data_IF_870889290340
#
_entry.id   IF_870889290340
#
_cell.length_a   1.000
_cell.length_b   1.000
_cell.length_c   1.000
_cell.angle_alpha   90.00
_cell.angle_beta   90.00
_cell.angle_gamma   90.00
#
_symmetry.space_group_name_H-M   'P 1'
#
loop_
_entity.id
_entity.type
_entity.pdbx_description
1 polymer ?
#
# COMPACT_ATOMS: atom_id res chain seq x y z
N UNK A 1 -30.61 1.76 -7.24
CA UNK A 1 -30.14 3.36 -7.61
C UNK A 1 -28.49 3.20 -7.59
N UNK A 2 -28.07 2.95 -8.85
CA UNK A 2 -26.92 3.47 -8.92
C UNK A 2 -26.35 4.91 -8.74
N UNK A 3 -25.84 4.99 -8.08
CA UNK A 3 -25.16 6.58 -7.62
C UNK A 3 -23.85 5.91 -8.87
N UNK A 4 -23.75 6.73 -9.61
CA UNK A 4 -22.35 7.12 -10.50
C UNK A 4 -21.52 7.02 -9.57
N UNK A 5 -20.39 5.51 -9.37
CA UNK A 5 -19.45 5.64 -8.59
C UNK A 5 -18.12 6.43 -8.95
N UNK A 6 -18.10 6.50 -10.32
CA UNK A 6 -16.88 7.32 -11.21
C UNK A 6 -16.86 8.51 -10.50
N UNK A 7 -17.74 9.62 -9.90
CA UNK A 7 -17.31 11.09 -9.49
C UNK A 7 -16.58 10.80 -7.96
N UNK A 8 -17.55 10.02 -7.36
CA UNK A 8 -16.93 9.69 -6.09
C UNK A 8 -15.14 8.92 -5.81
N UNK A 9 -14.79 8.08 -6.74
CA UNK A 9 -13.91 7.59 -6.68
C UNK A 9 -12.68 8.16 -7.60
N UNK A 10 -12.86 9.47 -8.30
CA UNK A 10 -12.45 10.62 -9.02
C UNK A 10 -12.04 11.28 -7.62
N UNK A 11 -12.93 11.66 -7.07
CA UNK A 11 -12.65 12.12 -6.06
C UNK A 11 -11.81 11.99 -4.79
N UNK A 12 -11.83 10.98 -4.22
CA UNK A 12 -10.60 10.03 -3.79
C UNK A 12 -9.60 9.96 -4.17
N UNK A 13 -9.40 9.81 -5.24
CA UNK A 13 -8.40 9.40 -6.20
C UNK A 13 -7.37 10.44 -6.11
N UNK A 14 -7.91 11.40 -6.37
CA UNK A 14 -7.57 12.92 -6.98
C UNK A 14 -7.30 13.54 -5.70
N UNK A 15 -7.91 13.54 -4.18
CA UNK A 15 -7.14 13.75 -2.92
C UNK A 15 -5.83 12.95 -2.19
N UNK A 16 -6.51 11.77 -2.49
CA UNK A 16 -5.09 10.55 -2.31
C UNK A 16 -4.07 11.16 -2.79
N UNK A 17 -3.77 11.14 -4.49
CA UNK A 17 -2.58 11.81 -5.29
C UNK A 17 -1.93 13.26 -4.44
N UNK A 18 -3.27 14.24 -4.42
CA UNK A 18 -2.75 15.12 -3.28
C UNK A 18 -1.76 15.15 -2.38
N UNK A 19 -2.46 14.53 -1.62
CA UNK A 19 -1.77 14.32 -0.21
C UNK A 19 -0.51 13.28 0.09
N UNK A 20 -1.09 12.59 -0.93
CA UNK A 20 0.20 11.09 -0.29
C UNK A 20 1.06 11.44 -1.17
N UNK A 21 1.25 11.58 -2.78
CA UNK A 21 1.90 11.74 -3.92
C UNK A 21 2.37 13.06 -3.90
N UNK A 22 1.52 14.03 -3.31
CA UNK A 22 2.12 15.49 -3.86
C UNK A 22 1.96 15.78 -5.06
N UNK A 23 1.42 14.96 -5.89
CA UNK A 23 1.02 15.42 -7.34
C UNK A 23 0.36 14.83 -7.67
N UNK A 24 -0.71 15.17 -8.25
CA UNK A 24 -2.56 14.47 -9.10
C UNK A 24 -2.67 15.29 -10.48
N UNK A 25 -1.42 15.60 -11.12
CA UNK A 25 -1.43 15.71 -12.67
C UNK A 25 -1.44 14.47 -13.57
N UNK A 26 -1.26 13.37 -13.02
CA UNK A 26 -1.71 12.15 -13.65
C UNK A 26 -2.32 11.01 -12.96
N UNK A 27 -3.23 10.99 -12.82
CA UNK A 27 -3.74 9.60 -12.13
C UNK A 27 -3.82 8.30 -13.03
N UNK A 28 -3.17 7.83 -12.26
CA UNK A 28 -3.27 6.12 -13.15
C UNK A 28 -5.11 5.61 -12.86
N UNK A 29 -5.10 5.07 -14.38
CA UNK A 29 -6.01 4.34 -14.99
C UNK A 29 -6.02 2.77 -13.32
N UNK A 30 -7.85 2.46 -13.42
CA UNK A 30 -7.55 1.36 -12.85
C UNK A 30 -7.11 0.44 -12.97
N UNK A 31 -6.83 -0.23 -14.55
CA UNK A 31 -5.93 -1.39 -14.82
C UNK A 31 -4.76 -1.27 -14.17
N UNK A 32 -4.21 -0.29 -14.15
CA UNK A 32 -2.84 0.09 -13.72
C UNK A 32 -2.26 -0.12 -12.39
N UNK A 33 -3.22 0.50 -11.66
CA UNK A 33 -3.45 -0.14 -9.90
C UNK A 33 -3.76 -1.43 -9.90
N UNK A 34 -4.17 -1.97 -10.60
CA UNK A 34 -4.50 -3.66 -10.89
C UNK A 34 -3.46 -4.53 -11.11
N UNK A 35 -2.20 -3.64 -11.72
CA UNK A 35 -0.89 -4.43 -12.39
C UNK A 35 -0.48 -4.58 -11.39
N UNK A 36 -0.57 -2.89 -10.61
CA UNK A 36 0.66 -2.68 -9.58
C UNK A 36 0.42 -3.55 -8.38
N UNK A 37 -0.64 -3.76 -8.18
CA UNK A 37 -1.20 -4.45 -7.26
C UNK A 37 -0.70 -5.99 -7.03
N UNK A 38 -1.40 -6.71 -8.06
CA UNK A 38 -0.71 -7.87 -8.69
C UNK A 38 0.62 -8.70 -8.79
N UNK A 39 1.29 -7.25 -9.29
CA UNK A 39 2.89 -7.29 -8.91
C UNK A 39 3.44 -7.03 -7.58
N UNK A 40 2.83 -6.47 -6.12
CA UNK A 40 3.14 -6.78 -4.85
C UNK A 40 2.85 -7.63 -4.64
N UNK A 41 1.32 -8.86 -4.62
CA UNK A 41 1.10 -9.82 -4.44
C UNK A 41 1.99 -11.36 -4.71
N UNK A 42 2.57 -11.22 -6.26
CA UNK A 42 3.24 -11.96 -6.38
C UNK A 42 4.43 -11.54 -5.74
N UNK A 43 5.30 -10.27 -5.51
CA UNK A 43 5.97 -10.50 -4.71
C UNK A 43 6.13 -11.18 -3.25
N UNK A 44 5.33 -10.13 -2.50
CA UNK A 44 4.90 -11.01 -1.15
C UNK A 44 5.07 -12.63 -1.03
N UNK A 45 4.11 -13.09 -1.97
CA UNK A 45 3.97 -14.65 -2.11
C UNK A 45 5.37 -15.12 -2.41
N UNK A 46 6.19 -14.62 -2.93
CA UNK A 46 7.67 -15.12 -3.05
C UNK A 46 8.26 -15.83 -2.23
N UNK A 47 7.72 -15.07 -0.58
CA UNK A 47 8.66 -15.35 0.00
C UNK A 47 7.64 -16.44 1.66
N UNK A 48 6.87 -16.45 0.57
CA UNK A 48 5.55 -17.47 1.61
C UNK A 48 4.15 -16.96 1.13
N UNK A 49 3.50 -17.73 1.90
CA UNK A 49 1.77 -17.44 1.62
C UNK A 49 1.56 -16.33 2.39
N UNK A 50 1.16 -15.72 1.41
CA UNK A 50 0.61 -13.83 1.81
C UNK A 50 -0.95 -14.06 2.50
N UNK A 51 -1.08 -13.47 3.95
CA UNK A 51 -2.13 -13.61 4.84
C UNK A 51 -3.00 -12.90 4.35
N UNK A 52 -4.41 -12.96 4.94
CA UNK A 52 -5.69 -12.34 4.62
C UNK A 52 -5.35 -10.92 4.49
N UNK A 53 -4.78 -10.51 6.28
CA UNK A 53 -4.51 -9.57 6.69
C UNK A 53 -3.87 -8.46 5.41
N UNK A 54 -2.35 -8.99 5.05
CA UNK A 54 -2.06 -8.39 3.83
C UNK A 54 -2.68 -8.05 2.84
N UNK A 55 -3.14 -9.17 2.22
CA UNK A 55 -4.13 -9.26 1.40
C UNK A 55 -5.10 -8.07 1.38
N UNK A 56 -5.82 -8.08 2.11
CA UNK A 56 -6.81 -7.18 2.67
C UNK A 56 -6.13 -5.63 2.76
N UNK A 57 -5.15 -5.34 3.19
CA UNK A 57 -3.94 -4.05 2.87
C UNK A 57 -4.15 -3.91 2.07
N UNK A 58 -3.20 -4.58 0.86
CA UNK A 58 -2.94 -4.04 -0.47
C UNK A 58 -4.48 -3.97 -1.34
N UNK A 59 -5.69 -5.06 -1.03
CA UNK A 59 -7.42 -4.59 -1.32
C UNK A 59 -7.44 -3.11 -1.57
N UNK A 60 -7.20 -2.65 -0.01
CA UNK A 60 -7.70 -1.27 0.59
C UNK A 60 -6.82 -0.40 0.13
N UNK A 61 -5.68 -0.45 -0.52
CA UNK A 61 -4.95 0.53 -0.80
C UNK A 61 -5.29 0.75 -2.51
N UNK A 62 -5.89 -0.36 -3.29
CA UNK A 62 -6.60 -0.15 -4.79
C UNK A 62 -7.69 0.29 -4.46
N UNK A 63 -8.89 -0.11 -3.14
CA UNK A 63 -10.18 0.76 -3.37
C UNK A 63 -10.33 2.20 -3.52
N UNK A 64 -9.10 2.71 -2.31
CA UNK A 64 -9.01 3.92 -1.93
C UNK A 64 -8.60 4.74 -3.01
N UNK A 65 -7.71 4.15 -4.13
CA UNK A 65 -7.08 4.56 -5.81
C UNK A 65 -8.61 3.90 -6.93
N UNK A 66 -9.78 4.29 -6.51
CA UNK A 66 -11.13 4.43 -7.36
C UNK A 66 -11.18 2.77 -8.11
N UNK A 67 -10.75 1.71 -7.66
CA UNK A 67 -10.19 0.81 -8.33
C UNK A 67 -11.73 0.39 -8.43
N UNK A 68 -12.58 -0.44 -9.19
CA UNK A 68 -14.07 -0.83 -9.31
C UNK A 68 -14.07 -2.34 -8.44
N UNK A 69 -14.86 -2.63 -7.78
CA UNK A 69 -14.97 -3.62 -6.83
C UNK A 69 -15.21 -5.13 -8.18
N UNK A 70 -15.43 -4.97 -9.17
CA UNK A 70 -14.90 -6.21 -9.65
C UNK A 70 -13.70 -6.38 -10.09
N UNK A 71 -13.00 -5.94 -9.99
CA UNK A 71 -11.24 -5.42 -9.38
C UNK A 71 -10.86 -5.83 -8.36
N UNK A 72 -11.60 -5.41 -7.56
CA UNK A 72 -10.96 -5.67 -6.40
C UNK A 72 -11.21 -7.37 -5.73
N UNK A 73 -12.45 -7.99 -6.36
CA UNK A 73 -12.64 -9.37 -6.01
C UNK A 73 -11.75 -10.34 -7.47
N UNK A 74 -11.16 -9.54 -8.30
CA UNK A 74 -9.96 -10.00 -8.79
C UNK A 74 -8.59 -10.15 -7.89
N UNK A 75 -8.00 -9.10 -7.71
CA UNK A 75 -7.32 -8.98 -6.52
C UNK A 75 -7.80 -10.36 -5.62
N UNK A 76 -8.86 -10.05 -4.42
CA UNK A 76 -9.25 -10.73 -3.44
C UNK A 76 -8.90 -12.48 -4.21
N UNK A 77 -9.01 -13.29 -5.05
CA UNK A 77 -9.00 -14.02 -5.71
C UNK A 77 -7.67 -14.55 -6.59
N UNK A 78 -6.68 -13.46 -6.51
CA UNK A 78 -5.76 -13.68 -7.43
C UNK A 78 -4.71 -14.79 -6.92
N UNK A 79 -4.34 -15.61 -7.86
CA UNK A 79 -3.43 -16.57 -7.33
C UNK A 79 -2.07 -15.98 -7.93
N UNK A 80 -1.10 -15.87 -6.90
CA UNK A 80 0.32 -15.33 -6.90
C UNK A 80 1.07 -16.22 -8.31
N UNK A 81 1.93 -15.83 -8.94
CA UNK A 81 3.14 -15.91 -9.64
C UNK A 81 4.18 -16.05 -8.34
N UNK A 82 4.51 -16.90 -8.30
CA UNK A 82 5.21 -17.53 -7.13
C UNK A 82 6.85 -17.98 -7.50
N UNK A 83 6.84 -18.07 -8.98
CA UNK A 83 7.96 -18.65 -10.10
C UNK A 83 9.26 -17.67 -9.38
N UNK A 84 10.78 -18.21 -9.25
CA UNK A 84 11.33 -17.41 -8.86
C UNK A 84 11.83 -16.73 -9.97
N UNK A 85 11.79 -17.07 -11.48
CA UNK A 85 11.93 -16.19 -12.36
C UNK A 85 10.74 -15.36 -13.28
N UNK A 86 9.72 -15.05 -11.95
CA UNK A 86 9.09 -14.43 -11.96
C UNK A 86 9.26 -13.14 -13.53
N UNK A 87 8.97 -12.93 -15.08
CA UNK A 87 9.91 -12.17 -16.12
C UNK A 87 8.60 -10.70 -15.68
N UNK A 88 7.91 -10.74 -14.48
CA UNK A 88 6.83 -9.55 -14.34
C UNK A 88 7.99 -8.75 -13.50
N UNK A 89 9.14 -9.35 -12.53
CA UNK A 89 10.22 -8.75 -11.58
C UNK A 89 10.99 -7.57 -12.77
N UNK A 90 11.23 -8.58 -13.45
CA UNK A 90 12.15 -7.61 -14.97
C UNK A 90 11.55 -6.39 -16.24
N UNK A 91 10.37 -6.21 -15.45
CA UNK A 91 9.48 -5.45 -17.01
C UNK A 91 10.10 -3.95 -16.64
N UNK A 92 10.09 -3.35 -17.61
CA UNK A 92 10.90 -1.58 -17.36
C UNK A 92 10.06 -0.55 -16.52
N UNK A 93 8.67 -1.03 -16.23
CA UNK A 93 7.70 -0.50 -15.85
C UNK A 93 7.98 -0.71 -13.98
N UNK A 94 8.10 -1.81 -14.04
CA UNK A 94 8.77 -2.57 -12.66
C UNK A 94 9.79 -1.57 -11.99
N UNK A 95 10.97 -1.41 -12.93
CA UNK A 95 12.13 -0.70 -12.48
C UNK A 95 11.93 0.16 -12.42
N UNK A 96 11.00 0.93 -13.20
CA UNK A 96 10.58 2.62 -12.59
C UNK A 96 10.09 2.58 -11.51
N UNK A 97 9.20 1.81 -10.86
CA UNK A 97 8.20 1.55 -9.43
C UNK A 97 8.64 0.91 -8.24
N UNK A 98 10.11 0.13 -8.54
CA UNK A 98 10.46 -0.34 -7.39
C UNK A 98 10.83 0.68 -5.69
N UNK A 99 10.99 1.54 -5.74
CA UNK A 99 10.98 2.16 -4.67
C UNK A 99 9.77 2.51 -4.14
N UNK A 100 8.49 2.54 -4.81
CA UNK A 100 7.32 2.44 -4.28
C UNK A 100 7.04 1.18 -4.17
N UNK A 101 7.09 0.29 -4.82
CA UNK A 101 7.44 -1.12 -4.55
C UNK A 101 8.15 -1.95 -3.03
N UNK A 102 9.08 -1.12 -3.25
CA UNK A 102 9.71 -1.66 -1.71
C UNK A 102 9.12 -0.65 -0.07
N UNK A 103 8.98 0.24 -1.15
CA UNK A 103 8.14 1.20 0.40
C UNK A 103 6.66 0.25 0.53
N UNK A 104 5.76 -0.40 0.12
CA UNK A 104 4.89 -0.81 0.55
C UNK A 104 5.34 -2.17 0.98
N UNK A 105 6.33 -2.60 0.56
CA UNK A 105 6.69 -4.39 1.31
C UNK A 105 7.05 -3.67 2.58
N UNK A 106 7.20 -2.70 2.91
CA UNK A 106 7.69 -2.09 4.35
C UNK A 106 6.14 -2.12 5.12
N UNK A 107 5.33 -1.49 4.18
CA UNK A 107 3.81 -1.36 4.85
C UNK A 107 3.01 -1.94 5.15
N UNK A 108 2.51 -3.41 3.93
CA UNK A 108 2.00 -4.26 3.81
C UNK A 108 2.55 -5.60 5.52
N UNK A 109 4.30 -5.66 5.73
CA UNK A 109 4.50 -6.24 6.31
C UNK A 109 4.46 -5.74 7.87
N UNK A 110 4.41 -4.74 7.70
CA UNK A 110 4.20 -4.05 9.52
C UNK A 110 2.25 -3.16 9.84
N UNK A 111 1.63 -4.15 9.15
CA UNK A 111 -0.03 -3.97 9.01
C UNK A 111 -0.18 -3.81 11.05
N UNK A 112 0.76 -3.93 11.54
CA UNK A 112 0.16 -3.97 13.27
C UNK A 112 1.03 -2.39 13.69
N UNK A 113 1.34 -1.83 12.23
CA UNK A 113 3.42 -0.58 12.86
C UNK A 113 3.83 -1.32 13.91
N UNK A 114 4.35 -2.02 13.29
CA UNK A 114 5.91 -2.91 14.09
C UNK A 114 6.35 -3.60 12.86
N UNK A 115 7.67 -3.27 12.63
CA UNK A 115 8.41 -4.45 11.40
C UNK A 115 9.44 -5.45 12.50
N UNK A 116 9.46 -6.17 12.29
CA UNK A 116 10.33 -7.20 12.90
C UNK A 116 11.36 -7.38 12.11
N UNK A 117 12.46 -7.88 12.80
CA UNK A 117 13.75 -8.11 12.16
C UNK A 117 13.81 -9.41 11.05
N UNK A 118 12.88 -10.42 11.33
CA UNK A 118 12.54 -11.18 10.31
C UNK A 118 12.00 -10.31 8.99
N UNK A 119 10.95 -9.16 9.19
CA UNK A 119 10.53 -8.38 7.72
C UNK A 119 11.37 -7.97 7.20
N UNK A 120 12.43 -7.19 7.91
CA UNK A 120 13.37 -6.66 7.30
C UNK A 120 13.72 -7.34 6.70
N UNK A 121 14.62 -8.40 6.92
CA UNK A 121 15.10 -9.35 6.18
C UNK A 121 14.39 -9.65 4.92
N UNK A 122 13.24 -9.66 4.96
CA UNK A 122 12.83 -10.31 3.70
C UNK A 122 12.45 -9.41 2.82
N UNK A 123 12.23 -7.71 3.30
CA UNK A 123 12.10 -6.55 2.32
C UNK A 123 13.67 -6.39 1.74
N UNK A 124 14.67 -6.98 2.18
CA UNK A 124 16.24 -6.73 1.86
C UNK A 124 16.12 -7.92 0.79
N UNK A 125 15.66 -8.86 0.77
CA UNK A 125 15.63 -10.17 -0.21
C UNK A 125 14.97 -9.75 -1.18
N UNK A 126 13.75 -9.17 -0.83
CA UNK A 126 12.82 -9.05 -2.35
C UNK A 126 13.26 -7.54 -2.31
N UNK A 127 14.06 -6.68 -1.97
CA UNK A 127 14.19 -5.40 -2.78
C UNK A 127 15.09 -5.60 -3.54
N UNK A 128 16.12 -6.79 -3.67
CA UNK A 128 17.44 -7.00 -4.08
C UNK A 128 17.34 -7.65 -5.37
N UNK A 129 15.94 -8.73 -5.32
CA UNK A 129 15.57 -9.31 -6.49
C UNK A 129 14.63 -8.32 -7.56
N UNK A 130 14.10 -7.14 -6.85
CA UNK A 130 13.51 -5.78 -8.00
C UNK A 130 14.74 -5.07 -8.13
N UNK A 131 16.39 -5.46 -8.10
CA UNK A 131 17.13 -4.66 -8.85
C UNK A 131 17.61 -3.87 -8.24
N UNK A 132 17.24 -3.24 -6.53
CA UNK A 132 17.57 -2.10 -5.37
C UNK A 132 18.72 -2.76 -5.05
N UNK A 133 19.77 -1.47 -5.04
CA UNK A 133 20.91 -1.85 -4.06
C UNK A 133 20.24 -1.70 -2.80
N UNK A 134 21.36 -2.05 -1.75
CA UNK A 134 21.06 -2.15 -0.41
C UNK A 134 20.57 -0.66 0.58
N UNK A 135 21.86 0.03 -0.07
CA UNK A 135 21.79 1.89 0.13
C UNK A 135 20.41 1.99 -0.36
N UNK A 136 19.88 1.93 -1.39
CA UNK A 136 18.49 2.64 -1.85
C UNK A 136 17.47 1.61 -0.68
N UNK A 137 17.36 0.44 -0.40
CA UNK A 137 16.65 0.00 0.59
C UNK A 137 16.44 0.26 1.77
N UNK A 138 18.03 0.93 2.07
CA UNK A 138 18.26 1.70 3.41
C UNK A 138 17.34 2.77 3.87
N UNK A 139 17.64 3.43 2.07
CA UNK A 139 16.98 5.02 2.29
C UNK A 139 15.50 5.15 2.35
N UNK A 140 14.55 4.08 1.85
CA UNK A 140 13.06 3.87 2.25
C UNK A 140 13.11 3.18 3.28
N UNK A 141 13.89 2.57 3.88
CA UNK A 141 13.37 1.63 5.51
C UNK A 141 13.24 3.12 6.42
N UNK A 142 14.32 3.95 6.34
CA UNK A 142 14.39 5.41 7.16
C UNK A 142 13.26 6.22 6.58
N UNK A 143 13.34 6.41 5.47
CA UNK A 143 11.65 6.74 5.23
C UNK A 143 10.29 6.37 5.84
N UNK A 144 10.17 4.97 5.79
CA UNK A 144 9.11 4.23 6.62
C UNK A 144 9.17 4.54 8.03
N UNK A 145 10.21 4.52 8.63
CA UNK A 145 10.28 4.35 9.98
C UNK A 145 9.89 6.07 10.41
N UNK A 146 10.19 7.18 9.35
CA UNK A 146 10.13 8.55 9.96
C UNK A 146 8.95 9.00 9.47
N UNK A 147 8.29 8.17 8.42
CA UNK A 147 6.79 8.44 8.86
C UNK A 147 6.11 7.87 9.96
N UNK A 148 6.21 6.64 10.07
CA UNK A 148 5.60 5.79 11.25
C UNK A 148 5.78 6.22 12.78
N UNK A 149 6.60 7.52 12.81
CA UNK A 149 7.12 8.20 14.07
C UNK A 149 6.21 9.45 13.90
N UNK A 150 6.09 9.69 12.78
CA UNK A 150 5.34 10.90 12.43
C UNK A 150 4.08 11.31 12.17
N UNK A 151 3.12 9.66 11.99
CA UNK A 151 1.96 9.29 12.04
C UNK A 151 1.44 9.08 13.60
N UNK A 152 2.54 8.74 14.60
CA UNK A 152 2.22 8.29 15.80
C UNK A 152 2.32 9.78 16.58
N UNK A 153 3.07 10.79 16.46
CA UNK A 153 3.14 12.62 16.84
C UNK A 153 1.65 12.72 16.52
N UNK A 154 1.28 12.78 14.94
CA UNK A 154 0.20 13.37 14.66
C UNK A 154 -0.97 12.81 15.52
N UNK A 155 -1.10 11.39 15.57
CA UNK A 155 -2.24 10.69 16.13
C UNK A 155 -2.80 11.08 17.38
N UNK A 156 -1.43 11.54 18.64
CA UNK A 156 -1.17 12.13 19.89
C UNK A 156 -1.67 13.54 20.21
N UNK A 157 -0.84 14.09 19.18
CA UNK A 157 -1.29 15.89 19.25
C UNK A 157 -2.57 16.21 18.71
N UNK A 158 -3.37 15.56 17.87
CA UNK A 158 -4.82 15.92 17.29
C UNK A 158 -5.63 15.03 17.84
N UNK A 159 -5.16 13.74 18.47
CA UNK A 159 -6.61 12.84 18.70
C UNK A 159 -5.54 12.39 20.25
N UNK A 160 -5.46 13.38 21.43
CA UNK A 160 -4.75 12.94 22.88
C UNK A 160 -5.79 11.76 23.74
N UNK A 161 -6.74 11.41 23.14
CA UNK A 161 -7.93 10.72 24.01
C UNK A 161 -8.53 9.91 22.76
N UNK A 162 -8.07 9.56 21.60
CA UNK A 162 -8.73 8.73 20.46
C UNK A 162 -9.80 9.73 19.84
N UNK A 163 -9.93 9.13 18.55
CA UNK A 163 -10.66 10.08 17.72
C UNK A 163 -12.48 9.98 18.02
N UNK A 164 -12.93 8.53 18.47
CA UNK A 164 -13.97 8.03 19.03
C UNK A 164 -14.68 8.59 19.81
N UNK A 165 -13.31 9.37 21.18
CA UNK A 165 -14.25 9.75 22.15
C UNK A 165 -14.90 11.11 21.97
N UNK A 166 -14.11 12.18 21.54
CA UNK A 166 -14.47 13.33 21.10
C UNK A 166 -15.94 12.79 20.60
N UNK A 167 -16.29 11.85 19.43
CA UNK A 167 -17.65 11.93 19.09
C UNK A 167 -18.60 11.70 19.47
N UNK A 168 -18.37 10.45 20.23
CA UNK A 168 -18.70 10.15 21.19
C UNK A 168 -19.70 10.94 22.61
N UNK A 169 -18.54 12.10 22.96
CA UNK A 169 -19.18 13.46 23.67
C UNK A 169 -20.58 14.03 22.83
N UNK A 170 -20.23 14.58 21.37
CA UNK A 170 -21.02 15.03 20.25
C UNK A 170 -22.59 14.40 20.23
N UNK A 171 -21.94 12.97 20.32
CA UNK A 171 -23.67 12.05 20.62
C UNK A 171 -24.51 12.77 21.56
N UNK A 172 -23.76 12.85 22.60
CA UNK A 172 -24.44 13.09 24.28
C UNK A 172 -25.12 14.26 24.01
N UNK A 173 -24.68 15.22 23.23
CA UNK A 173 -26.12 16.73 23.11
C UNK A 173 -27.04 16.80 22.36
N UNK A 174 -27.49 16.13 21.51
CA UNK A 174 -27.85 15.77 20.21
C UNK A 174 -28.63 14.49 20.38
#
# INVERSE_FOLDING_TARGET
MNCDNSARDKIITDWYFREWIGDNSHLPEAEDVVIFMKLLIDIMATNGKLNEHERYYIIGRAAILGVPQEKLDELHTYQADTSENNPNFNLPHVKKTRMGLIHNLFRVLSIDHKIHPKDIKTIYTLGKKLGATEEQIQQIQSLYEDEEKLREKRASLLFPHGFNDALKEYQKLH
#
